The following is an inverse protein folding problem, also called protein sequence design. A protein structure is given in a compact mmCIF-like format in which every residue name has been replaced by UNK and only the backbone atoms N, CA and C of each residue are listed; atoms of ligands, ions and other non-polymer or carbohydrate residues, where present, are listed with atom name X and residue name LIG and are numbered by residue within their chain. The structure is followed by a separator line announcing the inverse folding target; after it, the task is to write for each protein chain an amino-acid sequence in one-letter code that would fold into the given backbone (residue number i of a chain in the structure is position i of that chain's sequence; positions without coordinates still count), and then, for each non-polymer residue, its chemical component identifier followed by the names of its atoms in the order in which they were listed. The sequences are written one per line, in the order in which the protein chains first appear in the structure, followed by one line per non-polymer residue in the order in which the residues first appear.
data_IF_351382502439
#
_entry.id   IF_351382502439
#
_cell.length_a   1.000
_cell.length_b   1.000
_cell.length_c   1.000
_cell.angle_alpha   90.00
_cell.angle_beta   90.00
_cell.angle_gamma   90.00
#
_symmetry.space_group_name_H-M   'P 1'
#
loop_
_entity.id
_entity.type
_entity.pdbx_description
1 polymer ?
#
# COMPACT_ATOMS: atom_id res chain seq x y z
N UNK A 1 -37.48 -57.88 6.20
CA UNK A 1 -37.94 -56.20 6.07
C UNK A 1 -36.54 -55.27 5.97
N UNK A 2 -37.08 -54.51 5.17
CA UNK A 2 -36.25 -53.94 4.46
C UNK A 2 -35.14 -53.07 5.52
N UNK A 3 -33.72 -53.23 5.03
CA UNK A 3 -32.76 -51.75 5.19
C UNK A 3 -33.06 -50.40 5.03
N UNK A 4 -33.54 -49.56 5.35
CA UNK A 4 -33.54 -47.95 5.00
C UNK A 4 -32.38 -47.10 5.60
N UNK A 5 -31.86 -47.01 4.91
CA UNK A 5 -30.24 -46.78 4.57
C UNK A 5 -30.50 -44.72 4.48
N UNK A 6 -30.41 -44.34 5.93
CA UNK A 6 -30.49 -42.84 6.06
C UNK A 6 -29.22 -42.37 6.00
N UNK A 7 -28.71 -41.32 4.86
CA UNK A 7 -27.43 -40.69 4.67
C UNK A 7 -27.21 -39.40 5.51
N UNK A 8 -27.12 -39.86 6.81
CA UNK A 8 -26.74 -38.41 7.27
C UNK A 8 -25.39 -38.09 7.45
N UNK A 9 -25.87 -36.68 6.51
CA UNK A 9 -24.60 -35.61 6.64
C UNK A 9 -24.20 -35.20 7.85
N UNK A 10 -22.98 -35.57 8.68
CA UNK A 10 -22.97 -35.09 10.06
C UNK A 10 -22.02 -33.78 9.84
N UNK A 11 -21.95 -33.33 10.88
CA UNK A 11 -21.57 -31.74 10.78
C UNK A 11 -20.26 -31.62 11.07
N UNK A 12 -19.27 -32.55 10.83
CA UNK A 12 -18.16 -32.61 10.79
C UNK A 12 -17.24 -33.12 9.45
N UNK A 13 -18.50 -33.50 8.73
CA UNK A 13 -18.26 -33.28 7.14
C UNK A 13 -18.51 -31.81 6.38
N UNK A 14 -18.75 -30.90 7.30
CA UNK A 14 -18.58 -29.75 6.21
C UNK A 14 -17.60 -28.78 6.74
N UNK A 15 -16.54 -29.33 7.43
CA UNK A 15 -15.40 -28.89 7.66
C UNK A 15 -13.73 -29.32 6.42
N UNK A 16 -14.35 -30.04 6.08
CA UNK A 16 -13.19 -30.65 4.61
C UNK A 16 -13.01 -30.26 3.31
N UNK A 17 -13.65 -28.76 3.08
CA UNK A 17 -14.20 -27.97 1.88
C UNK A 17 -13.38 -26.99 1.95
N UNK A 18 -12.97 -26.79 2.79
CA UNK A 18 -12.03 -25.06 3.22
C UNK A 18 -10.78 -25.44 3.05
N UNK A 19 -9.80 -26.41 2.62
CA UNK A 19 -8.39 -26.88 2.97
C UNK A 19 -7.76 -26.83 1.46
N UNK A 20 -8.20 -26.34 0.52
CA UNK A 20 -7.93 -26.45 -1.43
C UNK A 20 -7.87 -25.11 -1.86
N UNK A 21 -7.66 -24.23 -1.42
CA UNK A 21 -7.49 -22.87 -2.44
C UNK A 21 -6.92 -21.40 -1.37
N UNK A 22 -5.64 -21.37 -1.07
CA UNK A 22 -4.51 -20.56 -0.71
C UNK A 22 -3.37 -21.08 -1.21
N UNK A 23 -3.18 -21.06 -2.59
CA UNK A 23 -1.94 -21.03 -3.21
C UNK A 23 -2.20 -19.20 -3.07
N UNK A 24 -1.27 -19.15 -2.01
CA UNK A 24 -0.99 -17.42 -1.86
C UNK A 24 -0.01 -17.77 -3.71
N UNK A 25 0.00 -17.52 -4.76
CA UNK A 25 1.31 -17.03 -5.81
C UNK A 25 2.01 -16.54 -5.38
N UNK A 26 2.72 -16.66 -4.16
CA UNK A 26 3.61 -15.49 -4.00
C UNK A 26 4.81 -15.50 -5.42
N UNK A 27 4.88 -14.40 -6.21
CA UNK A 27 5.14 -14.37 -7.57
C UNK A 27 7.07 -14.94 -6.94
N UNK A 28 7.27 -16.12 -6.97
CA UNK A 28 9.07 -16.37 -7.24
C UNK A 28 9.58 -14.85 -8.33
N UNK A 29 10.34 -14.50 -7.48
CA UNK A 29 11.41 -13.27 -8.17
C UNK A 29 12.81 -14.41 -8.18
N UNK A 30 12.71 -15.15 -9.38
CA UNK A 30 13.51 -16.22 -9.78
C UNK A 30 15.37 -15.50 -10.09
N UNK A 31 14.57 -14.13 -10.91
CA UNK A 31 15.52 -13.26 -11.15
C UNK A 31 16.25 -12.53 -10.41
N UNK A 32 15.88 -12.48 -9.12
CA UNK A 32 16.39 -10.99 -8.50
C UNK A 32 17.51 -11.75 -7.54
N UNK A 33 17.64 -13.51 -7.17
CA UNK A 33 18.58 -13.94 -6.70
C UNK A 33 20.10 -14.00 -7.22
N UNK A 34 20.17 -13.70 -8.58
CA UNK A 34 21.24 -13.41 -9.10
C UNK A 34 22.08 -12.34 -8.99
N UNK A 35 21.43 -11.01 -8.21
CA UNK A 35 21.73 -9.71 -7.97
C UNK A 35 22.32 -9.19 -7.10
N UNK A 36 21.80 -10.13 -6.26
CA UNK A 36 22.25 -10.16 -4.59
C UNK A 36 23.89 -10.41 -4.12
N UNK A 37 24.81 -10.96 -5.33
CA UNK A 37 25.84 -10.89 -4.90
C UNK A 37 26.80 -9.63 -4.90
N UNK A 38 26.94 -8.76 -3.94
CA UNK A 38 27.57 -7.50 -4.09
C UNK A 38 27.15 -6.49 -3.72
N UNK A 39 25.89 -6.25 -3.21
CA UNK A 39 25.16 -5.37 -1.67
C UNK A 39 25.28 -4.08 -2.18
N UNK A 40 24.80 -3.94 -3.22
CA UNK A 40 23.87 -2.68 -4.43
C UNK A 40 23.06 -2.08 -3.35
N UNK A 41 22.74 -0.96 -3.75
CA UNK A 41 21.35 0.28 -3.28
C UNK A 41 20.30 -0.21 -3.22
N UNK A 42 19.25 -0.45 -2.44
CA UNK A 42 18.12 -0.89 -2.46
C UNK A 42 17.28 -0.17 -2.46
N UNK A 43 16.03 -0.19 -2.85
CA UNK A 43 14.73 0.29 -2.11
C UNK A 43 13.59 -0.28 -2.35
N UNK A 44 13.18 -0.69 -0.88
CA UNK A 44 12.07 -1.57 -0.31
C UNK A 44 10.80 -0.68 -0.05
N UNK A 45 9.55 -1.20 -0.01
CA UNK A 45 8.62 -1.08 0.67
C UNK A 45 7.51 -1.98 1.09
N UNK A 46 7.02 -1.95 2.27
CA UNK A 46 6.19 -2.45 3.15
C UNK A 46 4.95 -1.86 3.61
N UNK A 47 3.93 -2.15 3.20
CA UNK A 47 2.79 -1.84 3.31
C UNK A 47 1.41 -2.71 3.32
N UNK A 48 0.55 -2.71 3.99
CA UNK A 48 -0.70 -3.74 4.81
C UNK A 48 -1.63 -2.44 4.28
N UNK A 49 -2.87 -3.16 3.74
CA UNK A 49 -3.96 -2.54 3.42
C UNK A 49 -5.17 -3.09 4.38
N UNK A 50 -5.93 -2.29 5.51
CA UNK A 50 -6.75 -2.85 5.88
C UNK A 50 -8.18 -2.68 5.31
N UNK A 51 -8.36 -2.19 4.06
CA UNK A 51 -9.62 -2.21 3.16
C UNK A 51 -10.02 -3.48 2.89
N UNK A 52 -8.49 -3.91 2.08
CA UNK A 52 -8.23 -5.03 1.42
C UNK A 52 -7.97 -6.46 1.98
N UNK A 53 -7.21 -6.52 3.05
CA UNK A 53 -6.27 -7.39 3.87
C UNK A 53 -4.89 -7.40 2.99
N UNK A 54 -4.70 -7.10 1.96
CA UNK A 54 -3.66 -7.44 1.26
C UNK A 54 -2.17 -7.22 1.96
N UNK A 55 -1.06 -7.58 2.20
CA UNK A 55 0.49 -7.56 2.16
C UNK A 55 1.04 -6.99 1.17
N UNK A 56 2.02 -6.05 1.08
CA UNK A 56 2.95 -6.31 0.11
C UNK A 56 4.72 -5.81 1.19
N UNK A 57 5.13 -6.83 0.51
CA UNK A 57 6.85 -5.93 1.01
C UNK A 57 7.82 -6.70 -0.60
N UNK A 58 8.52 -5.87 -0.45
CA UNK A 58 9.20 -5.76 -2.13
C UNK A 58 10.08 -4.91 -1.99
N UNK A 59 11.13 -5.05 -2.46
CA UNK A 59 12.61 -4.76 -3.18
C UNK A 59 12.21 -4.44 -4.65
N UNK A 60 12.20 -2.58 -4.70
CA UNK A 60 11.30 -1.95 -6.41
C UNK A 60 12.16 -1.24 -7.11
N UNK A 61 13.67 -1.40 -6.76
CA UNK A 61 14.65 -0.45 -7.21
C UNK A 61 15.95 -1.48 -6.38
N UNK A 62 16.84 -1.35 -7.29
CA UNK A 62 17.66 -1.68 -7.42
C UNK A 62 18.92 -0.98 -8.20
N UNK A 63 20.22 -0.73 -7.67
CA UNK A 63 21.39 0.08 -8.51
C UNK A 63 21.25 1.02 -9.65
N UNK A 64 20.49 1.64 -9.65
CA UNK A 64 19.88 2.75 -10.43
C UNK A 64 18.11 2.47 -11.35
N UNK A 65 18.03 1.16 -11.29
CA UNK A 65 17.12 0.56 -11.97
C UNK A 65 16.14 0.44 -11.30
N UNK A 66 14.25 0.61 -11.77
CA UNK A 66 13.16 0.16 -11.15
C UNK A 66 12.68 -1.19 -11.42
N UNK A 67 12.40 -1.95 -10.79
CA UNK A 67 12.24 -3.31 -11.09
C UNK A 67 10.77 -3.53 -11.34
N UNK A 68 10.16 -3.56 -13.06
CA UNK A 68 8.77 -3.29 -13.87
C UNK A 68 7.82 -3.92 -13.15
N UNK A 69 8.38 -5.45 -12.89
CA UNK A 69 7.03 -5.97 -12.24
C UNK A 69 6.73 -5.69 -10.90
N UNK A 70 7.64 -5.42 -9.97
CA UNK A 70 7.71 -4.85 -8.34
C UNK A 70 7.03 -3.30 -8.92
N UNK A 71 7.28 -2.54 -9.50
CA UNK A 71 6.30 -1.38 -9.58
C UNK A 71 4.65 -1.61 -10.18
N UNK A 72 4.62 -2.61 -10.97
CA UNK A 72 3.20 -2.66 -11.17
C UNK A 72 2.56 -3.77 -10.48
N UNK A 73 3.44 -4.29 -9.43
CA UNK A 73 2.47 -4.61 -7.98
C UNK A 73 2.05 -4.09 -7.25
N UNK A 74 3.20 -2.72 -7.07
CA UNK A 74 2.80 -1.78 -6.23
C UNK A 74 1.44 -0.60 -6.79
N UNK A 75 1.74 -0.26 -7.72
CA UNK A 75 0.27 0.05 -8.55
C UNK A 75 -0.65 -0.58 -8.19
N UNK A 76 -0.58 -1.60 -8.28
CA UNK A 76 -2.38 -2.74 -8.53
C UNK A 76 -2.67 -2.13 -6.23
N UNK A 77 -1.59 -2.85 -6.02
CA UNK A 77 -1.59 -2.23 -4.49
C UNK A 77 -2.01 -1.27 -3.91
N UNK A 78 -1.54 -0.02 -4.73
CA UNK A 78 -2.28 1.30 -4.38
C UNK A 78 -3.43 1.61 -5.03
N UNK A 79 -3.82 0.45 -5.86
CA UNK A 79 -5.03 0.97 -6.96
C UNK A 79 -6.31 1.41 -6.17
N UNK A 80 -7.39 2.27 -6.15
CA UNK A 80 -8.85 3.01 -5.62
C UNK A 80 -9.14 1.05 -5.58
N UNK A 81 -9.41 0.88 -4.46
CA UNK A 81 -10.17 -0.48 -3.76
C UNK A 81 -12.17 -0.55 -3.74
N UNK A 82 -12.19 0.46 -3.71
CA UNK A 82 -13.23 1.01 -4.17
C UNK A 82 -14.03 0.72 -5.80
N UNK A 83 -13.25 1.35 -6.48
CA UNK A 83 -13.76 1.09 -8.11
C UNK A 83 -12.83 -0.27 -8.57
N UNK A 84 -11.67 -0.58 -8.06
CA UNK A 84 -10.68 -1.43 -8.43
C UNK A 84 -9.68 -1.00 -9.80
N UNK A 85 -9.89 0.22 -9.87
CA UNK A 85 -9.24 0.69 -10.60
C UNK A 85 -7.52 1.14 -10.48
N UNK A 86 -6.83 0.47 -11.26
CA UNK A 86 -5.71 1.23 -11.15
C UNK A 86 -4.89 2.35 -12.10
N UNK A 87 -3.74 2.95 -11.40
CA UNK A 87 -3.36 3.52 -12.03
C UNK A 87 -1.57 3.90 -11.87
N UNK A 88 -0.71 3.98 -12.75
CA UNK A 88 0.66 4.02 -12.51
C UNK A 88 0.96 5.34 -11.37
N UNK A 89 1.31 4.67 -10.62
CA UNK A 89 2.09 5.72 -9.64
C UNK A 89 3.13 6.46 -10.01
N UNK A 90 3.71 7.22 -9.57
CA UNK A 90 4.83 8.13 -10.02
C UNK A 90 5.63 7.81 -8.71
N UNK A 91 7.02 7.19 -9.60
CA UNK A 91 7.91 6.67 -8.85
C UNK A 91 8.33 7.35 -7.77
N UNK A 92 8.37 8.63 -7.83
CA UNK A 92 8.91 9.78 -6.54
C UNK A 92 8.11 9.68 -5.80
N UNK A 93 6.83 9.32 -5.90
CA UNK A 93 5.81 8.93 -4.32
C UNK A 93 6.54 8.09 -3.80
N UNK A 94 6.33 6.75 -4.65
CA UNK A 94 7.48 5.41 -4.06
C UNK A 94 8.11 5.49 -3.13
N UNK A 95 9.23 6.20 -4.24
CA UNK A 95 10.71 6.50 -3.57
C UNK A 95 10.63 7.90 -1.52
N UNK A 96 9.67 8.60 -2.05
CA UNK A 96 9.60 9.47 -0.87
C UNK A 96 8.99 8.78 0.15
N UNK A 97 8.15 7.60 0.25
CA UNK A 97 7.37 7.08 1.15
C UNK A 97 8.85 6.05 1.37
N UNK A 98 9.48 4.95 0.92
CA UNK A 98 10.54 4.39 0.87
C UNK A 98 11.75 5.04 1.90
N UNK A 99 12.12 6.05 1.10
CA UNK A 99 12.87 6.81 1.74
C UNK A 99 12.73 7.73 3.53
N UNK A 100 11.31 8.01 3.83
CA UNK A 100 10.71 7.90 5.15
C UNK A 100 10.86 7.17 5.81
N UNK A 101 10.22 5.88 5.25
CA UNK A 101 10.31 4.48 6.12
C UNK A 101 12.03 4.40 6.66
N UNK A 102 12.74 4.39 5.52
CA UNK A 102 14.49 4.13 6.24
C UNK A 102 14.60 5.23 7.72
N UNK A 103 14.25 7.11 7.05
CA UNK A 103 14.48 7.56 7.93
C UNK A 103 14.12 7.64 9.62
N UNK A 104 12.69 6.92 9.83
CA UNK A 104 11.92 6.22 10.91
C UNK A 104 12.43 5.11 11.67
N UNK A 105 13.67 4.63 11.02
CA UNK A 105 14.03 3.01 11.30
C UNK A 105 13.39 2.02 12.02
N UNK A 106 12.37 1.66 11.11
CA UNK A 106 11.00 0.52 11.32
C UNK A 106 10.96 -0.56 9.91
N UNK A 107 10.79 -1.46 10.86
CA UNK A 107 10.47 -2.89 9.73
C UNK A 107 9.43 -3.35 9.65
N UNK A 108 7.98 -2.54 10.67
CA UNK A 108 6.70 -2.62 10.34
C UNK A 108 6.42 -2.11 9.25
N UNK A 109 5.62 -2.38 8.44
CA UNK A 109 4.77 -2.33 7.28
C UNK A 109 3.53 -0.57 7.49
N UNK A 110 3.93 0.03 6.21
CA UNK A 110 3.03 1.21 6.39
C UNK A 110 1.13 0.36 6.26
N UNK A 111 0.58 1.06 7.27
CA UNK A 111 -1.15 1.30 6.82
C UNK A 111 -1.30 1.62 5.42
N UNK A 112 -1.49 1.31 4.67
CA UNK A 112 -1.61 2.18 3.74
C UNK A 112 -3.19 2.70 3.63
N UNK A 113 -3.84 3.75 3.88
CA UNK A 113 -5.24 4.17 4.18
C UNK A 113 -6.13 4.69 2.60
N UNK A 114 -5.16 5.54 1.68
CA UNK A 114 -5.44 5.41 0.34
C UNK A 114 -3.93 5.68 -0.41
N UNK A 115 -4.44 4.82 -1.51
CA UNK A 115 -3.46 5.06 -3.08
C UNK A 115 -4.10 5.88 -3.84
N UNK A 116 -4.25 5.74 -4.87
CA UNK A 116 -4.74 6.42 -6.09
C UNK A 116 -6.75 5.82 -6.02
N UNK A 117 -6.95 7.50 -5.89
CA UNK A 117 -8.64 7.58 -6.15
C UNK A 117 -8.78 7.64 -7.51
N UNK A 118 -10.27 7.05 -7.90
CA UNK A 118 -10.47 7.39 -9.32
C UNK A 118 -11.49 8.69 -8.82
N UNK A 119 -11.70 9.58 -10.14
CA UNK A 119 -12.51 10.54 -10.22
C UNK A 119 -13.90 10.30 -9.38
N UNK A 120 -14.45 8.94 -9.10
CA UNK A 120 -15.31 9.09 -8.50
C UNK A 120 -15.43 8.24 -7.19
N UNK A 121 -14.78 7.99 -6.75
CA UNK A 121 -14.28 8.02 -5.31
C UNK A 121 -13.98 9.30 -4.70
N UNK A 122 -12.85 10.48 -5.43
CA UNK A 122 -12.58 11.53 -4.87
C UNK A 122 -14.10 12.46 -4.75
N UNK A 123 -14.92 12.15 -6.06
CA UNK A 123 -16.28 12.80 -5.95
C UNK A 123 -16.70 12.53 -4.68
N UNK A 124 -16.74 11.28 -4.81
CA UNK A 124 -17.86 10.74 -3.30
C UNK A 124 -17.22 11.19 -1.95
N UNK A 125 -15.87 11.35 -1.94
CA UNK A 125 -15.02 11.45 -0.63
C UNK A 125 -15.29 13.02 -0.24
N UNK A 126 -15.41 14.15 -1.39
CA UNK A 126 -15.30 15.24 -1.02
C UNK A 126 -17.20 15.71 -0.77
N UNK A 127 -18.00 14.63 -1.62
CA UNK A 127 -19.18 15.24 -1.39
C UNK A 127 -19.62 14.76 0.87
N UNK A 128 -19.10 13.85 0.95
CA UNK A 128 -19.25 13.93 2.75
C UNK A 128 -18.41 14.32 3.79
N UNK A 129 -17.05 15.53 3.08
CA UNK A 129 -15.86 16.13 3.85
C UNK A 129 -15.50 17.46 2.99
N UNK A 130 -15.42 18.53 3.38
CA UNK A 130 -14.49 19.34 3.07
C UNK A 130 -13.25 19.42 2.90
N UNK A 131 -12.45 18.64 3.74
CA UNK A 131 -11.35 18.06 3.57
C UNK A 131 -10.66 17.64 2.02
N UNK A 132 -11.41 17.17 1.19
CA UNK A 132 -10.85 16.68 0.02
C UNK A 132 -10.70 17.50 -0.93
N UNK A 133 -9.71 18.01 -1.42
CA UNK A 133 -9.58 18.25 -2.78
C UNK A 133 -10.10 17.75 -3.97
N UNK A 134 -10.15 19.20 -4.91
CA UNK A 134 -11.10 18.53 -6.20
C UNK A 134 -10.28 17.93 -7.12
N UNK A 135 -9.09 18.99 -6.83
CA UNK A 135 -7.82 18.36 -8.02
C UNK A 135 -6.75 17.81 -7.18
N UNK A 136 -7.02 16.53 -6.39
CA UNK A 136 -6.32 15.63 -5.40
C UNK A 136 -5.25 15.30 -6.61
N UNK A 137 -4.04 15.06 -5.68
CA UNK A 137 -2.65 14.43 -6.26
C UNK A 137 -2.92 12.87 -6.01
N UNK A 138 -3.53 12.20 -5.42
CA UNK A 138 -4.15 11.00 -5.43
C UNK A 138 -4.85 10.49 -6.75
N UNK A 139 -5.66 11.37 -7.12
CA UNK A 139 -6.17 11.30 -8.18
C UNK A 139 -5.05 11.09 -9.92
N UNK A 140 -3.68 11.61 -9.18
CA UNK A 140 -3.02 11.65 -11.20
C UNK A 140 -1.83 10.74 -10.35
N UNK A 141 -2.36 9.62 -9.25
CA UNK A 141 -1.29 8.47 -9.04
C UNK A 141 0.59 9.33 -7.93
N UNK A 142 -0.15 10.47 -7.77
CA UNK A 142 1.06 11.49 -7.16
C UNK A 142 1.04 11.09 -5.13
N UNK A 143 0.60 10.40 -5.08
CA UNK A 143 -0.17 10.87 -3.66
C UNK A 143 0.01 9.34 -2.66
N UNK A 144 -0.10 9.48 -1.22
CA UNK A 144 -0.34 8.47 -0.70
C UNK A 144 -0.70 8.89 1.07
N UNK A 145 -1.99 8.37 1.52
CA UNK A 145 -2.24 8.43 2.88
C UNK A 145 -1.45 7.35 4.04
N UNK A 146 -1.25 7.71 4.57
CA UNK A 146 -0.20 6.63 5.24
C UNK A 146 0.17 7.12 6.73
N UNK A 147 0.28 5.46 7.89
CA UNK A 147 0.02 5.61 8.99
C UNK A 147 1.05 4.35 9.50
N UNK A 148 1.73 4.57 10.49
CA UNK A 148 2.65 3.32 11.17
C UNK A 148 1.89 3.53 12.26
N UNK A 149 2.36 1.82 13.56
CA UNK A 149 1.73 1.55 14.35
C UNK A 149 2.22 2.46 15.32
N UNK A 150 3.77 2.48 15.02
CA UNK A 150 4.97 2.57 16.43
C UNK A 150 5.19 4.09 16.20
N UNK A 151 4.80 4.95 15.38
CA UNK A 151 5.36 6.03 14.92
C UNK A 151 4.10 7.04 15.34
N UNK A 152 4.12 8.14 15.84
CA UNK A 152 3.19 9.40 15.80
C UNK A 152 3.04 9.92 14.25
N UNK A 153 1.65 10.48 13.92
CA UNK A 153 1.66 11.48 13.04
C UNK A 153 3.13 12.60 12.88
N UNK A 154 3.59 12.95 14.28
CA UNK A 154 4.37 14.22 13.98
C UNK A 154 5.78 13.48 13.72
N UNK A 155 6.24 12.45 14.31
CA UNK A 155 7.58 11.79 13.43
C UNK A 155 7.43 11.08 12.30
N UNK A 156 6.52 10.55 11.65
CA UNK A 156 6.22 10.30 10.41
C UNK A 156 6.18 11.85 9.37
N UNK A 157 5.61 12.74 10.21
CA UNK A 157 5.75 14.02 8.94
C UNK A 157 7.00 14.44 8.95
N UNK A 158 7.85 14.29 9.93
CA UNK A 158 9.23 14.77 10.09
C UNK A 158 10.10 14.46 9.40
N UNK A 159 10.09 12.98 8.90
CA UNK A 159 10.33 11.86 8.01
C UNK A 159 10.41 12.58 6.90
N UNK A 160 8.98 12.29 6.47
CA UNK A 160 8.74 12.66 4.99
C UNK A 160 9.13 14.15 4.76
N UNK A 161 9.10 15.23 5.54
CA UNK A 161 9.66 16.59 5.44
C UNK A 161 11.44 16.64 5.09
N UNK A 162 11.81 16.04 6.54
CA UNK A 162 13.32 16.15 5.46
C UNK A 162 13.89 15.18 4.16
N UNK A 163 13.29 14.83 3.51
CA UNK A 163 13.14 14.37 2.15
C UNK A 163 13.28 15.45 1.43
N UNK A 164 12.56 16.37 1.52
CA UNK A 164 12.64 17.98 0.64
C UNK A 164 12.16 17.47 -0.70
N UNK A 165 11.54 16.58 -0.91
CA UNK A 165 10.89 15.78 -1.94
C UNK A 165 9.32 16.11 -2.46
N UNK A 166 8.42 16.75 -2.01
CA UNK A 166 7.75 17.15 -2.14
C UNK A 166 6.13 17.43 -0.92
N UNK A 167 5.13 17.21 -1.13
CA UNK A 167 3.86 17.57 0.33
C UNK A 167 3.68 16.85 1.44
N UNK A 168 3.77 17.61 2.51
CA UNK A 168 3.51 16.90 3.51
C UNK A 168 2.57 17.38 4.61
N UNK A 169 1.06 16.07 4.40
CA UNK A 169 -0.05 16.86 5.30
C UNK A 169 -0.26 15.63 6.06
N UNK A 170 -0.11 16.99 7.34
CA UNK A 170 -0.36 16.33 9.22
C UNK A 170 -1.86 16.09 9.42
N UNK A 171 -2.25 14.84 9.62
CA UNK A 171 -3.95 14.61 9.98
C UNK A 171 -4.10 14.51 11.16
N UNK A 172 -3.69 14.84 12.21
CA UNK A 172 -3.76 14.46 13.61
C UNK A 172 -5.14 13.54 14.20
N UNK A 173 -6.42 14.03 13.71
CA UNK A 173 -7.22 13.85 13.96
C UNK A 173 -7.88 12.23 13.19
N UNK A 174 -7.38 12.10 12.28
CA UNK A 174 -7.73 11.11 11.50
C UNK A 174 -6.48 10.26 11.43
N UNK A 175 -4.96 10.23 12.20
CA UNK A 175 -4.03 9.75 12.40
C UNK A 175 -3.65 9.14 11.47
N UNK A 176 -3.16 9.96 10.58
CA UNK A 176 -2.09 9.94 9.47
C UNK A 176 -1.23 10.97 8.35
N UNK A 177 -0.82 10.52 7.91
CA UNK A 177 0.28 11.59 7.07
C UNK A 177 0.08 11.94 5.67
N UNK A 178 -0.13 12.53 4.76
CA UNK A 178 0.07 12.71 3.35
C UNK A 178 1.09 13.03 3.08
N UNK A 179 1.38 12.16 1.87
CA UNK A 179 2.89 12.35 1.28
C UNK A 179 2.72 12.41 -0.45
N UNK A 180 3.00 13.22 -0.45
CA UNK A 180 2.96 13.43 -2.35
C UNK A 180 4.49 14.12 -2.86
N UNK A 181 4.56 13.61 -4.26
CA UNK A 181 5.75 13.94 -5.18
C UNK A 181 5.18 15.15 -5.66
N UNK A 182 4.24 16.52 -4.70
CA UNK A 182 3.84 17.77 -6.10
C UNK A 182 4.96 18.70 -4.97
N UNK A 183 4.37 19.62 -5.28
CA UNK A 183 5.41 20.87 -4.96
C UNK A 183 5.96 20.51 -3.29
N UNK A 184 7.15 21.04 -2.59
CA UNK A 184 7.05 20.83 -1.29
C UNK A 184 6.41 21.82 -0.85
N UNK A 185 5.95 21.36 0.04
CA UNK A 185 5.09 22.55 1.45
C UNK A 185 4.57 21.32 2.18
N UNK A 186 4.47 21.88 3.59
CA UNK A 186 4.03 21.04 4.82
C UNK A 186 1.87 22.05 4.67
N UNK A 187 1.38 20.81 5.70
CA UNK A 187 0.19 21.52 6.03
C UNK A 187 -0.38 21.05 7.13
N UNK A 188 -1.45 21.41 7.79
CA UNK A 188 -2.40 20.39 8.85
C UNK A 188 -3.73 20.53 8.00
N UNK A 189 -4.19 18.98 8.28
CA UNK A 189 -5.35 18.88 7.64
C UNK A 189 -6.62 18.47 8.70
#
# INVERSE_FOLDING_TARGET
MAKTTGTGISRRSLLGVFAATAVAAAPTFSNAAGFLRGGGDIRRIRMYSGRTGERLDMVYWIDGDYIKDAVKEINHFMRDWRTDEVKNMDLRTIDIMAASHNLLDVNEPYMLLSGYRSPKTNAMLRSRSRGVAKNSLHMRGQAADLRLASRSVSQMAQAAEACHAGGVGKYHRSNFVHMDCGVVRTWRG
#
